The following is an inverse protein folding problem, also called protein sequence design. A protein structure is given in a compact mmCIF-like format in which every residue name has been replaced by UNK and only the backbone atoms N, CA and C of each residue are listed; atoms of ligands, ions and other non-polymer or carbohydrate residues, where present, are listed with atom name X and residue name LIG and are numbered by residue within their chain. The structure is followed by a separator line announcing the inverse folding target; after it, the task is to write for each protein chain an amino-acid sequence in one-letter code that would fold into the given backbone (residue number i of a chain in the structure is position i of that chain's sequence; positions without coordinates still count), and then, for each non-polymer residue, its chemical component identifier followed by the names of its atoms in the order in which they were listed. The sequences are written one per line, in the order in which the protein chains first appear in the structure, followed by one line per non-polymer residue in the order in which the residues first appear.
data_IF_736615704190
#
_entry.id   IF_736615704190
#
_cell.length_a   1.000
_cell.length_b   1.000
_cell.length_c   1.000
_cell.angle_alpha   90.00
_cell.angle_beta   90.00
_cell.angle_gamma   90.00
#
_symmetry.space_group_name_H-M   'P 1'
#
loop_
_entity.id
_entity.type
_entity.pdbx_description
1 polymer ?
#
# COMPACT_ATOMS: atom_id res chain seq x y z
N UNK A 1 47.98 27.82 -10.58
CA UNK A 1 47.09 26.96 -9.15
C UNK A 1 45.84 27.55 -8.25
N UNK A 2 44.57 27.30 -9.47
CA UNK A 2 43.17 26.95 -8.46
C UNK A 2 42.89 25.90 -7.77
N UNK A 3 42.42 25.99 -6.77
CA UNK A 3 42.72 25.46 -5.86
C UNK A 3 40.88 24.51 -5.66
N UNK A 4 40.38 23.40 -6.57
CA UNK A 4 39.42 22.56 -6.36
C UNK A 4 39.05 22.44 -4.80
N UNK A 5 38.19 23.27 -4.14
CA UNK A 5 37.94 22.99 -3.17
C UNK A 5 36.13 21.98 -3.52
N UNK A 6 36.15 20.78 -4.07
CA UNK A 6 35.51 19.72 -4.40
C UNK A 6 34.52 19.61 -2.76
N UNK A 7 33.29 20.13 -2.31
CA UNK A 7 32.67 20.10 -1.24
C UNK A 7 31.98 18.24 -1.43
N UNK A 8 32.85 17.66 -0.44
CA UNK A 8 33.07 16.40 -0.78
C UNK A 8 31.76 16.19 0.64
N UNK A 9 30.50 16.12 -0.01
CA UNK A 9 29.18 16.29 1.09
C UNK A 9 29.35 14.26 1.29
N UNK A 10 29.22 14.46 2.63
CA UNK A 10 29.20 12.89 2.93
C UNK A 10 28.23 12.00 2.17
N UNK A 11 28.51 10.99 1.93
CA UNK A 11 27.75 10.24 1.19
C UNK A 11 26.61 9.61 2.06
N UNK A 12 25.70 9.35 2.10
CA UNK A 12 24.61 8.68 3.48
C UNK A 12 24.83 7.25 2.96
N UNK A 13 25.27 6.48 4.37
CA UNK A 13 25.70 4.99 4.08
C UNK A 13 24.26 3.97 3.34
N UNK A 14 24.68 3.48 2.69
CA UNK A 14 23.21 2.38 1.73
C UNK A 14 22.72 1.40 3.02
N UNK A 15 21.64 2.51 3.56
CA UNK A 15 21.03 1.12 4.96
C UNK A 15 19.98 0.36 4.14
N UNK A 16 19.92 -0.77 4.38
CA UNK A 16 19.62 -1.71 3.47
C UNK A 16 17.77 -1.60 3.87
N UNK A 17 16.89 -1.36 3.19
CA UNK A 17 15.37 -1.25 3.47
C UNK A 17 14.63 -2.56 3.75
N UNK A 18 14.06 -2.46 5.44
CA UNK A 18 13.14 -3.81 5.33
C UNK A 18 11.87 -3.50 5.65
N UNK A 19 10.98 -4.04 5.70
CA UNK A 19 9.62 -4.32 6.23
C UNK A 19 9.61 -4.89 6.87
N UNK A 20 8.73 -4.67 8.36
CA UNK A 20 8.35 -6.01 9.30
C UNK A 20 7.39 -6.64 8.93
N UNK A 21 7.31 -7.85 9.31
CA UNK A 21 6.50 -8.77 9.57
C UNK A 21 6.42 -9.57 10.82
N UNK A 22 5.11 -9.21 11.33
CA UNK A 22 4.49 -9.24 12.70
C UNK A 22 4.64 -10.90 13.03
N UNK A 23 5.25 -11.59 13.99
CA UNK A 23 5.30 -13.21 14.21
C UNK A 23 3.72 -13.63 14.12
N UNK A 24 2.87 -13.00 14.50
CA UNK A 24 1.69 -13.21 14.78
C UNK A 24 0.74 -13.64 13.46
N UNK A 25 1.66 -13.37 12.11
CA UNK A 25 1.20 -13.66 10.70
C UNK A 25 0.87 -15.56 10.77
N UNK A 26 2.31 -15.90 11.32
CA UNK A 26 1.99 -18.23 11.67
C UNK A 26 0.94 -18.28 12.19
N UNK A 27 0.95 -17.20 13.16
CA UNK A 27 -0.46 -17.67 14.41
C UNK A 27 -1.99 -17.24 13.78
N UNK A 28 -2.03 -16.47 12.85
CA UNK A 28 -3.29 -16.36 12.06
C UNK A 28 -4.23 -17.40 11.45
N UNK A 29 -5.32 -17.53 12.19
CA UNK A 29 -6.24 -18.62 11.74
C UNK A 29 -6.16 -18.86 10.24
N UNK A 30 -6.21 -17.83 9.57
CA UNK A 30 -6.18 -17.65 8.00
C UNK A 30 -4.75 -18.77 7.54
N UNK A 31 -3.87 -18.10 8.02
CA UNK A 31 -2.70 -18.24 7.10
C UNK A 31 -2.16 -18.98 7.97
N UNK A 32 -2.41 -19.33 8.90
CA UNK A 32 -2.07 -21.68 9.55
C UNK A 32 -2.80 -22.26 8.24
N UNK A 33 -4.06 -22.37 7.81
CA UNK A 33 -4.41 -23.17 7.01
C UNK A 33 -3.91 -22.95 5.34
N UNK A 34 -3.55 -21.72 5.38
CA UNK A 34 -3.03 -21.56 3.93
C UNK A 34 -1.97 -22.91 3.01
N UNK A 35 -1.66 -22.58 1.92
CA UNK A 35 -0.43 -23.83 1.38
C UNK A 35 0.66 -22.56 1.72
N UNK A 36 1.46 -23.77 1.80
CA UNK A 36 3.11 -23.09 1.36
C UNK A 36 3.41 -21.40 0.66
N UNK A 37 2.96 -21.83 -0.81
CA UNK A 37 2.85 -21.18 -2.12
C UNK A 37 2.04 -20.00 -1.63
N UNK A 38 0.85 -20.29 -1.03
CA UNK A 38 -0.14 -18.96 -0.39
C UNK A 38 0.51 -17.77 0.55
N UNK A 39 1.10 -18.79 1.05
CA UNK A 39 2.01 -18.26 2.40
C UNK A 39 3.41 -17.45 1.90
N UNK A 40 4.13 -17.87 1.19
CA UNK A 40 5.29 -17.50 0.16
C UNK A 40 4.65 -16.09 -0.70
N UNK A 41 4.41 -16.04 -1.33
CA UNK A 41 3.50 -14.69 -2.00
C UNK A 41 2.80 -14.01 -1.39
N UNK A 42 2.53 -14.16 0.04
CA UNK A 42 1.36 -13.25 1.78
C UNK A 42 3.21 -12.72 1.86
N UNK A 43 3.95 -13.27 2.24
CA UNK A 43 5.44 -12.54 2.66
C UNK A 43 5.99 -12.06 1.57
N UNK A 44 6.12 -12.37 0.73
CA UNK A 44 6.80 -11.72 -0.77
C UNK A 44 6.18 -10.14 -1.30
N UNK A 45 4.81 -10.26 -0.98
CA UNK A 45 4.26 -8.80 -0.92
C UNK A 45 4.04 -7.99 0.23
N UNK A 46 4.64 -8.72 1.76
CA UNK A 46 4.73 -7.65 2.37
C UNK A 46 6.75 -7.70 2.88
N UNK A 47 6.67 -7.90 1.98
CA UNK A 47 8.71 -7.66 2.01
C UNK A 47 9.02 -7.05 0.69
N UNK A 48 8.16 -6.94 -0.67
CA UNK A 48 8.96 -6.81 -1.50
C UNK A 48 9.52 -5.34 -2.23
N UNK A 49 10.67 -5.11 -2.73
CA UNK A 49 11.33 -3.86 -3.12
C UNK A 49 10.54 -2.92 -3.48
N UNK A 50 9.38 -3.29 -4.11
CA UNK A 50 8.06 -2.00 -4.41
C UNK A 50 6.90 -1.73 -3.46
N UNK A 51 7.12 -2.78 -2.61
CA UNK A 51 5.88 -2.42 -0.97
C UNK A 51 5.90 -0.76 -0.41
N UNK A 52 5.09 0.13 -0.54
CA UNK A 52 5.14 1.00 -0.03
C UNK A 52 4.85 1.01 1.56
N UNK A 53 5.23 1.67 2.82
CA UNK A 53 4.78 1.58 4.15
C UNK A 53 2.68 1.26 4.31
N UNK A 54 2.34 1.98 3.43
CA UNK A 54 0.73 2.42 3.35
C UNK A 54 0.43 0.88 2.76
N UNK A 55 1.31 0.27 2.48
CA UNK A 55 0.36 -0.95 1.28
C UNK A 55 -0.26 -0.66 0.23
N UNK A 56 -0.15 0.26 -0.14
CA UNK A 56 -0.63 0.70 -1.58
C UNK A 56 0.37 1.00 -2.43
N UNK A 57 0.33 0.39 -3.48
CA UNK A 57 1.43 0.45 -4.88
C UNK A 57 1.21 -0.58 -5.75
N UNK A 58 1.81 0.12 -7.03
CA UNK A 58 2.27 -0.42 -8.31
C UNK A 58 2.91 -1.69 -8.07
N UNK A 59 2.34 -3.27 -8.79
CA UNK A 59 3.13 -4.14 -8.59
C UNK A 59 2.73 -5.29 -9.63
N UNK A 60 3.22 -5.30 -11.00
CA UNK A 60 3.18 -6.02 -11.88
C UNK A 60 3.20 -7.03 -11.51
N UNK A 61 2.58 -8.72 -11.99
CA UNK A 61 2.69 -9.82 -11.83
C UNK A 61 3.78 -10.57 -12.45
N UNK A 62 4.32 -9.45 -13.12
CA UNK A 62 5.64 -10.68 -14.23
C UNK A 62 6.69 -10.04 -13.55
N UNK A 63 7.03 -9.16 -12.64
CA UNK A 63 8.01 -8.36 -11.46
C UNK A 63 8.09 -9.81 -9.85
N UNK A 64 6.83 -10.22 -9.65
CA UNK A 64 6.50 -11.23 -8.87
C UNK A 64 6.89 -12.34 -9.50
N UNK A 65 6.71 -13.39 -10.53
CA UNK A 65 6.72 -14.07 -11.28
C UNK A 65 7.96 -14.22 -11.54
N UNK A 66 9.43 -13.38 -12.38
CA UNK A 66 10.68 -13.10 -11.85
C UNK A 66 11.29 -13.46 -10.37
N UNK A 67 11.20 -12.29 -9.53
CA UNK A 67 11.52 -12.84 -8.42
C UNK A 67 11.36 -13.94 -7.35
N UNK A 68 9.74 -14.68 -7.51
CA UNK A 68 10.03 -16.17 -7.15
C UNK A 68 9.97 -16.92 -8.21
N UNK A 69 10.29 -16.89 -9.33
CA UNK A 69 10.34 -18.26 -9.68
C UNK A 69 9.42 -18.88 -10.70
N UNK A 70 7.98 -18.26 -10.62
CA UNK A 70 6.44 -18.85 -10.89
C UNK A 70 6.32 -18.63 -12.32
N UNK A 71 5.53 -19.74 -12.54
CA UNK A 71 4.99 -19.24 -13.97
C UNK A 71 4.17 -17.98 -14.08
N UNK A 72 3.77 -16.83 -14.77
CA UNK A 72 2.72 -15.71 -14.58
C UNK A 72 1.43 -16.20 -14.27
N UNK A 73 0.74 -17.49 -15.33
CA UNK A 73 -0.05 -17.79 -14.98
C UNK A 73 -0.84 -17.97 -13.21
N UNK A 74 0.50 -19.25 -12.68
CA UNK A 74 0.56 -19.22 -11.14
C UNK A 74 0.31 -18.00 -10.47
N UNK A 75 1.13 -16.64 -10.84
CA UNK A 75 0.79 -15.77 -9.77
C UNK A 75 -0.06 -14.93 -9.64
N UNK A 76 -0.89 -15.32 -10.99
CA UNK A 76 -2.34 -14.76 -11.15
C UNK A 76 -3.33 -15.56 -10.39
N UNK A 77 -3.61 -16.54 -10.68
CA UNK A 77 -4.20 -17.17 -9.72
C UNK A 77 -4.27 -17.61 -8.43
N UNK A 78 -2.93 -16.77 -8.03
CA UNK A 78 -2.75 -17.23 -6.53
C UNK A 78 -2.60 -15.64 -5.96
N UNK A 79 -2.60 -14.60 -6.67
CA UNK A 79 -3.24 -12.80 -6.36
C UNK A 79 -5.04 -12.85 -5.87
N UNK A 80 -5.51 -13.53 -7.00
CA UNK A 80 -6.59 -14.07 -7.00
C UNK A 80 -7.82 -14.69 -5.73
N UNK A 81 -6.63 -15.98 -5.24
CA UNK A 81 -6.97 -16.49 -4.33
C UNK A 81 -6.50 -15.76 -2.73
N UNK A 82 -5.33 -14.76 -2.64
CA UNK A 82 -5.03 -13.74 -1.46
C UNK A 82 -6.26 -12.73 -1.47
N UNK A 83 -6.94 -12.29 -2.79
CA UNK A 83 -7.64 -11.47 -2.28
C UNK A 83 -9.30 -12.09 -2.23
N UNK A 84 -9.40 -13.04 -2.24
CA UNK A 84 -10.04 -14.06 -1.93
C UNK A 84 -10.54 -14.43 -0.52
N UNK A 85 -9.59 -14.37 0.17
CA UNK A 85 -9.20 -14.73 1.61
C UNK A 85 -9.21 -13.36 2.07
N UNK A 86 -9.37 -11.83 1.66
CA UNK A 86 -9.34 -10.89 1.96
C UNK A 86 -8.36 -10.33 2.36
N UNK A 87 -6.63 -10.41 2.27
CA UNK A 87 -5.60 -10.42 2.26
C UNK A 87 -5.34 -8.96 1.89
N UNK A 88 -5.63 -9.14 0.18
CA UNK A 88 -5.06 -7.98 -0.72
C UNK A 88 -6.50 -7.90 -0.95
N UNK A 89 -6.17 -6.53 -2.07
CA UNK A 89 -7.12 -5.46 -3.46
C UNK A 89 -6.53 -5.85 -4.55
N UNK A 90 -6.56 -6.22 -5.93
CA UNK A 90 -5.58 -6.23 -6.60
C UNK A 90 -6.45 -6.05 -7.82
N UNK A 91 -5.89 -4.97 -8.58
CA UNK A 91 -6.89 -3.90 -9.95
C UNK A 91 -5.45 -4.47 -11.13
N UNK A 92 -6.05 -5.66 -12.23
CA UNK A 92 -5.15 -6.37 -13.13
C UNK A 92 -4.94 -5.34 -14.00
N UNK A 93 -5.82 -4.05 -14.58
CA UNK A 93 -5.43 -3.04 -14.99
C UNK A 93 -4.26 -2.05 -15.41
N UNK A 94 -4.16 -1.66 -13.74
CA UNK A 94 -3.64 -0.35 -13.13
C UNK A 94 -2.33 -1.27 -12.49
N UNK A 95 -2.36 -2.75 -12.24
CA UNK A 95 -1.51 -3.25 -11.23
C UNK A 95 -1.36 -2.71 -10.18
N UNK A 96 -2.72 -2.11 -9.84
CA UNK A 96 -2.41 -1.49 -8.29
C UNK A 96 -2.56 -2.74 -7.14
N UNK A 97 -2.22 -2.91 -6.22
CA UNK A 97 -2.07 -3.43 -4.94
C UNK A 97 -2.60 -3.15 -3.60
N UNK A 98 -3.25 -3.47 -2.91
CA UNK A 98 -3.30 -2.74 -1.63
C UNK A 98 -3.52 -3.86 -0.76
N UNK A 99 -2.63 -3.64 0.47
CA UNK A 99 -2.55 -4.48 1.41
C UNK A 99 -3.17 -4.37 2.68
N UNK A 100 -4.45 -4.98 2.96
CA UNK A 100 -5.74 -4.53 3.56
C UNK A 100 -5.35 -4.12 4.92
N UNK A 101 -4.12 -5.12 5.82
CA UNK A 101 -4.19 -4.57 7.37
C UNK A 101 -2.57 -3.81 6.98
N UNK A 102 -2.14 -3.41 5.71
CA UNK A 102 -0.89 -2.82 5.99
C UNK A 102 -0.75 -2.03 6.85
N UNK A 103 -2.11 -0.90 7.18
CA UNK A 103 -2.11 0.44 7.72
C UNK A 103 -2.48 0.10 9.57
N UNK A 104 -2.71 -1.23 9.71
CA UNK A 104 -3.15 -2.31 11.04
C UNK A 104 -1.40 -1.88 11.62
N UNK A 105 -0.75 -2.41 10.67
CA UNK A 105 0.90 -2.62 11.60
C UNK A 105 2.09 -1.51 11.54
N UNK A 106 1.56 -0.47 10.16
CA UNK A 106 2.51 0.39 9.56
C UNK A 106 1.72 1.84 9.54
N UNK A 107 0.90 2.24 10.82
CA UNK A 107 0.61 3.79 10.56
C UNK A 107 1.53 4.85 10.98
N UNK A 108 1.28 5.79 9.83
CA UNK A 108 2.03 7.13 10.00
C UNK A 108 2.64 7.44 11.52
N UNK A 109 3.64 7.39 11.89
CA UNK A 109 4.32 7.81 13.50
C UNK A 109 4.69 9.55 13.53
N UNK A 110 4.32 9.95 12.13
CA UNK A 110 5.43 11.25 12.00
C UNK A 110 3.75 12.24 11.02
N UNK A 111 4.16 13.35 11.28
CA UNK A 111 3.86 13.93 10.04
C UNK A 111 5.03 14.08 8.30
N UNK A 112 6.32 13.43 8.81
CA UNK A 112 6.85 13.25 7.53
C UNK A 112 6.35 11.74 6.69
N UNK A 113 5.79 11.00 7.49
CA UNK A 113 5.48 9.81 7.33
C UNK A 113 3.83 10.02 6.60
N UNK A 114 3.48 10.95 7.14
CA UNK A 114 1.85 11.08 6.52
C UNK A 114 2.14 12.31 4.97
N UNK A 115 2.66 12.90 4.86
CA UNK A 115 3.38 13.81 3.85
C UNK A 115 4.13 12.86 2.53
N UNK A 116 4.55 11.66 3.18
CA UNK A 116 5.47 10.83 1.91
C UNK A 116 4.24 9.78 1.45
N UNK A 117 3.19 9.57 2.09
CA UNK A 117 2.18 8.76 2.12
C UNK A 117 1.28 9.68 1.13
N UNK A 118 0.52 10.39 1.16
CA UNK A 118 -0.04 11.34 0.90
C UNK A 118 0.49 11.68 -0.76
N UNK A 119 1.89 11.88 -0.82
CA UNK A 119 2.72 12.27 -2.30
C UNK A 119 3.01 11.33 -2.93
N UNK A 120 2.82 9.79 -2.47
CA UNK A 120 3.17 8.70 -2.89
C UNK A 120 1.40 7.98 -3.21
N UNK A 121 0.42 8.08 -2.87
CA UNK A 121 -1.61 7.77 -3.28
C UNK A 121 -1.05 9.21 -4.69
N UNK A 122 -1.22 10.23 -4.66
CA UNK A 122 -1.02 11.46 -5.46
C UNK A 122 -0.64 10.22 -6.81
N UNK A 123 0.71 9.98 -6.92
CA UNK A 123 1.27 9.70 -7.85
C UNK A 123 0.51 8.12 -9.07
N UNK A 124 -0.26 7.20 -7.96
CA UNK A 124 -0.55 6.23 -7.84
C UNK A 124 -1.43 6.41 -9.51
N UNK A 125 -1.90 5.40 -10.33
CA UNK A 125 -2.86 4.97 -11.23
C UNK A 125 -4.39 5.82 -10.78
N UNK A 126 -5.47 6.12 -11.85
CA UNK A 126 -6.84 6.37 -11.38
C UNK A 126 -7.04 4.96 -10.58
N UNK A 127 -7.49 5.12 -10.03
CA UNK A 127 -8.23 4.01 -9.64
C UNK A 127 -9.41 4.07 -8.28
N UNK A 128 -10.92 4.40 -8.21
CA UNK A 128 -12.20 4.64 -7.35
C UNK A 128 -12.08 4.42 -6.50
N UNK A 129 -12.78 2.62 -6.84
CA UNK A 129 -12.71 1.81 -5.71
C UNK A 129 -11.51 1.42 -5.15
N UNK A 130 -10.30 1.03 -5.59
CA UNK A 130 -9.61 0.81 -4.46
C UNK A 130 -8.44 2.15 -3.32
N UNK A 131 -8.75 2.90 -4.10
CA UNK A 131 -8.56 4.50 -3.14
C UNK A 131 -9.57 4.67 -2.54
N UNK A 132 -11.55 4.43 -2.52
CA UNK A 132 -12.13 4.45 -1.49
C UNK A 132 -11.87 3.22 -0.31
N UNK A 133 -11.35 2.25 -0.67
CA UNK A 133 -10.92 1.17 -0.03
C UNK A 133 -9.83 1.53 1.13
N UNK A 134 -8.58 2.08 -0.04
CA UNK A 134 -7.24 3.06 0.88
C UNK A 134 -8.09 3.53 2.38
N UNK A 135 -8.87 4.65 1.81
CA UNK A 135 -9.53 5.67 2.61
C UNK A 135 -10.25 4.90 3.61
N UNK A 136 -11.17 3.68 3.19
CA UNK A 136 -11.69 3.32 4.58
C UNK A 136 -10.89 2.31 5.39
N UNK A 137 -9.91 1.54 4.99
CA UNK A 137 -8.96 0.93 5.73
C UNK A 137 -7.95 1.59 6.76
N UNK A 138 -7.83 2.91 5.98
CA UNK A 138 -7.52 4.39 6.78
C UNK A 138 -8.18 4.58 8.07
N UNK A 139 -9.08 4.77 7.88
CA UNK A 139 -10.43 4.96 9.49
C UNK A 139 -10.50 3.68 10.20
N UNK A 140 -10.89 2.46 9.64
CA UNK A 140 -10.76 1.22 10.30
C UNK A 140 -9.44 1.14 11.28
N UNK A 141 -8.02 1.15 10.71
CA UNK A 141 -6.74 0.72 11.50
C UNK A 141 -5.99 2.08 12.34
N UNK A 142 -6.29 3.08 11.96
CA UNK A 142 -5.86 4.58 12.51
C UNK A 142 -6.76 4.78 13.12
N UNK A 143 -7.59 5.24 13.45
CA UNK A 143 -8.63 5.71 14.60
C UNK A 143 -8.87 4.46 15.87
N UNK A 144 -7.41 3.66 15.96
CA UNK A 144 -7.69 3.24 17.53
C UNK A 144 -7.29 3.78 18.47
N UNK A 145 -8.21 3.13 19.64
CA UNK A 145 -7.14 3.86 20.90
C UNK A 145 -5.86 3.48 21.22
N UNK A 146 -5.21 4.61 21.68
CA UNK A 146 -3.52 4.49 22.42
C UNK A 146 -2.94 4.64 20.74
N UNK A 147 -2.91 4.76 19.45
CA UNK A 147 -1.99 5.37 18.48
C UNK A 147 -1.92 6.92 18.61
N UNK A 148 -0.61 6.63 18.23
CA UNK A 148 -0.17 8.34 18.10
C UNK A 148 -0.98 9.40 17.25
N UNK A 149 -1.27 10.95 17.56
CA UNK A 149 -1.64 12.00 16.75
C UNK A 149 -1.82 12.00 15.28
N UNK A 150 -0.64 11.71 15.04
CA UNK A 150 -0.34 11.29 13.48
C UNK A 150 -1.19 10.08 12.75
N UNK A 151 -1.05 9.29 13.36
CA UNK A 151 -1.98 7.93 13.32
C UNK A 151 -3.44 8.78 13.52
N UNK A 152 -3.70 8.68 14.46
CA UNK A 152 -5.28 9.24 14.59
C UNK A 152 -6.02 10.66 13.71
N UNK A 153 -5.14 11.03 13.69
CA UNK A 153 -5.41 12.25 12.28
C UNK A 153 -5.15 11.94 10.93
N UNK A 154 -4.11 11.09 10.57
CA UNK A 154 -4.55 10.67 9.06
C UNK A 154 -5.66 10.26 7.99
N UNK A 155 -6.75 9.41 8.87
CA UNK A 155 -7.93 8.91 7.89
C UNK A 155 -8.70 10.84 7.38
N UNK A 156 -8.50 11.69 8.54
CA UNK A 156 -9.07 12.85 8.14
C UNK A 156 -8.47 14.25 7.19
N UNK A 157 -7.55 13.69 7.22
CA UNK A 157 -5.77 14.60 6.28
C UNK A 157 -6.38 13.63 4.74
N UNK A 158 -6.33 11.88 5.16
CA UNK A 158 -6.75 11.78 3.43
C UNK A 158 -7.60 11.90 2.88
N UNK A 159 -8.76 12.09 3.81
CA UNK A 159 -10.56 12.80 3.04
C UNK A 159 -10.05 14.04 2.67
N UNK A 160 -9.55 14.99 3.27
CA UNK A 160 -9.46 15.97 2.77
C UNK A 160 -8.68 16.45 1.29
N UNK A 161 -7.61 15.29 1.38
CA UNK A 161 -6.71 15.46 0.06
C UNK A 161 -7.48 14.53 -0.69
N UNK A 162 -8.07 13.61 -0.84
CA UNK A 162 -8.58 12.50 -2.03
C UNK A 162 -10.34 12.94 -1.73
N UNK A 163 -10.61 13.93 -0.97
CA UNK A 163 -12.01 14.16 -1.36
C UNK A 163 -12.93 13.49 -2.84
N UNK A 164 -13.72 12.47 -3.06
CA UNK A 164 -14.17 11.77 -3.94
C UNK A 164 -15.62 13.18 -3.93
N UNK A 165 -15.09 13.78 -5.18
CA UNK A 165 -15.85 14.67 -5.86
C UNK A 165 -17.18 14.24 -6.09
N UNK A 166 -18.19 14.08 -5.28
CA UNK A 166 -19.62 13.73 -5.51
C UNK A 166 -20.56 14.42 -6.49
N UNK A 167 -20.60 13.78 -7.41
CA UNK A 167 -21.28 13.44 -8.91
C UNK A 167 -22.62 14.48 -8.88
N UNK A 168 -22.55 15.48 -8.16
CA UNK A 168 -24.03 16.25 -7.84
C UNK A 168 -24.27 17.54 -8.70
N UNK A 169 -23.24 17.37 -9.88
CA UNK A 169 -23.62 18.46 -10.80
C UNK A 169 -23.83 17.71 -11.95
N UNK A 170 -24.15 16.17 -12.14
CA UNK A 170 -24.69 15.48 -13.10
C UNK A 170 -26.08 15.05 -12.83
N UNK A 171 -26.76 15.17 -11.87
CA UNK A 171 -28.02 15.12 -12.06
C UNK A 171 -28.66 16.23 -12.21
N UNK A 172 -28.19 17.52 -11.92
CA UNK A 172 -28.74 18.88 -12.36
C UNK A 172 -28.94 19.23 -13.60
N UNK A 173 -27.87 18.95 -14.18
CA UNK A 173 -28.18 19.29 -15.84
C UNK A 173 -28.89 17.93 -16.85
N UNK A 174 -29.65 16.88 -15.81
CA UNK A 174 -30.26 15.94 -16.45
C UNK A 174 -31.64 16.31 -15.92
N UNK A 175 -31.93 16.97 -15.20
CA UNK A 175 -33.23 17.39 -14.78
C UNK A 175 -33.43 19.05 -15.69
N UNK A 176 -32.92 19.66 -16.58
CA UNK A 176 -33.06 20.89 -16.89
C UNK A 176 -32.93 20.49 -18.76
N UNK A 177 -33.13 19.45 -18.76
CA UNK A 177 -33.29 19.30 -20.13
C UNK A 177 -34.72 17.97 -20.24
#
# INVERSE_FOLDING_TARGET
MLDNTETNKPTRPDVPRYFRVACHFWSDEKVATWPDSQKLLALYLLTTKHRTLEGYFVLPPQYIAADIGWPLRRVKDMLVKLEGEGFIRFDEKTNLLLIRNALRYQQPDSKNVQKAVIARVRNLPENLELLTDFLALARVHCLRTGLSPYAQGFPALLEREFRPVSNDRQEVARMVV
#
